data_IF_526426040292
#
_entry.id   IF_526426040292
#
_cell.length_a   1.000
_cell.length_b   1.000
_cell.length_c   1.000
_cell.angle_alpha   90.00
_cell.angle_beta   90.00
_cell.angle_gamma   90.00
#
_symmetry.space_group_name_H-M   'P 1'
#
loop_
_entity.id
_entity.type
_entity.pdbx_description
1 polymer ?
#
# COMPACT_ATOMS: atom_id res chain seq x y z
N UNK A 1 2.22 -14.73 0.45
CA UNK A 1 2.49 -13.44 -1.29
C UNK A 1 3.60 -12.79 -0.95
N UNK A 2 4.81 -12.62 -2.01
CA UNK A 2 5.56 -11.94 -1.83
C UNK A 2 5.23 -10.12 -1.79
N UNK A 3 6.36 -9.68 -1.45
CA UNK A 3 6.42 -7.92 -1.09
C UNK A 3 6.37 -6.95 -2.34
N UNK A 4 7.12 -7.96 -3.55
CA UNK A 4 6.93 -7.08 -4.45
C UNK A 4 5.37 -7.28 -5.08
N UNK A 5 4.66 -8.73 -5.32
CA UNK A 5 3.30 -9.25 -5.43
C UNK A 5 2.35 -8.36 -4.77
N UNK A 6 2.65 -7.84 -3.47
CA UNK A 6 1.81 -7.12 -2.53
C UNK A 6 1.79 -5.86 -2.67
N UNK A 7 2.95 -5.26 -2.86
CA UNK A 7 3.47 -3.78 -3.42
C UNK A 7 2.43 -3.47 -4.78
N UNK A 8 2.35 -4.21 -5.79
CA UNK A 8 1.87 -4.14 -7.00
C UNK A 8 0.06 -4.16 -6.83
N UNK A 9 -0.54 -5.12 -6.28
CA UNK A 9 -1.79 -5.34 -5.55
C UNK A 9 -2.11 -4.26 -5.20
N UNK A 10 -1.37 -3.41 -4.48
CA UNK A 10 -1.68 -2.54 -3.36
C UNK A 10 -2.08 -1.49 -4.06
N UNK A 11 -1.27 -1.24 -4.79
CA UNK A 11 -1.20 -0.01 -5.82
C UNK A 11 -2.01 0.31 -6.94
N UNK A 12 -2.83 -1.03 -7.60
CA UNK A 12 -3.00 -1.34 -8.04
C UNK A 12 -5.00 -1.21 -7.68
N UNK A 13 -4.94 -1.14 -6.44
CA UNK A 13 -6.23 -1.40 -5.77
C UNK A 13 -6.51 0.27 -5.41
N UNK A 14 -5.49 0.53 -4.79
CA UNK A 14 -5.77 2.26 -4.64
C UNK A 14 -5.56 2.99 -5.80
N UNK A 15 -5.15 3.22 -7.03
CA UNK A 15 -5.60 3.20 -8.32
C UNK A 15 -6.72 3.12 -8.56
N UNK A 16 -7.33 2.29 -8.75
CA UNK A 16 -8.72 1.83 -9.29
C UNK A 16 -9.86 2.46 -8.16
N UNK A 17 -9.55 2.46 -7.19
CA UNK A 17 -10.52 3.39 -6.01
C UNK A 17 -10.08 5.21 -6.08
N UNK A 18 -9.01 5.64 -6.99
CA UNK A 18 -8.90 6.77 -7.03
C UNK A 18 -8.65 7.53 -5.79
N UNK A 19 -7.47 6.86 -4.99
CA UNK A 19 -7.62 7.56 -3.63
C UNK A 19 -6.03 7.72 -3.54
N UNK A 20 -5.25 8.32 -3.17
CA UNK A 20 -3.95 8.71 -2.27
C UNK A 20 -3.66 8.02 -1.47
N UNK A 21 -2.13 7.60 -1.34
CA UNK A 21 -1.48 6.84 -0.24
C UNK A 21 -1.82 7.26 1.17
N UNK A 22 -2.43 8.20 1.64
CA UNK A 22 -2.51 8.92 2.19
C UNK A 22 -4.17 8.50 2.89
N UNK A 23 -4.90 8.43 2.07
CA UNK A 23 -6.45 7.98 2.13
C UNK A 23 -6.39 6.59 2.63
N UNK A 24 -5.07 5.95 1.70
CA UNK A 24 -5.48 3.97 1.67
C UNK A 24 -4.69 4.08 3.40
N UNK A 25 -3.55 4.76 3.83
CA UNK A 25 -3.45 4.53 5.04
C UNK A 25 -4.09 4.92 5.83
N UNK A 26 -4.79 6.08 6.28
CA UNK A 26 -5.91 6.08 7.01
C UNK A 26 -6.94 5.16 7.27
N UNK A 27 -7.45 4.59 5.82
CA UNK A 27 -8.16 3.35 5.64
C UNK A 27 -7.83 2.20 6.45
N UNK A 28 -6.46 2.19 6.36
CA UNK A 28 -5.68 0.89 7.01
C UNK A 28 -5.61 1.07 8.01
N UNK A 29 -5.34 2.18 9.03
CA UNK A 29 -5.10 2.41 10.33
C UNK A 29 -3.52 2.49 10.55
N UNK A 30 -3.29 2.83 9.29
CA UNK A 30 -1.31 2.34 9.13
C UNK A 30 -0.70 3.96 8.53
N UNK A 31 0.19 4.09 9.04
CA UNK A 31 1.32 5.31 9.00
C UNK A 31 1.46 5.40 6.90
N UNK A 32 1.22 6.85 6.23
CA UNK A 32 1.08 6.83 4.64
C UNK A 32 2.91 6.32 4.51
N UNK A 33 3.66 6.36 5.21
CA UNK A 33 5.27 5.94 4.77
C UNK A 33 4.99 4.08 4.84
N UNK A 34 3.99 4.15 5.61
CA UNK A 34 4.30 2.35 5.84
C UNK A 34 3.57 1.66 4.26
N UNK A 35 2.06 2.75 3.81
CA UNK A 35 1.78 2.48 2.64
C UNK A 35 3.06 2.78 1.40
N UNK A 36 3.63 3.45 1.57
CA UNK A 36 4.62 3.74 0.63
C UNK A 36 5.81 2.66 0.38
N UNK A 37 6.13 1.72 1.21
CA UNK A 37 7.09 0.98 1.59
C UNK A 37 6.41 -0.50 1.25
N UNK A 38 5.15 -0.52 1.49
CA UNK A 38 4.39 -1.63 0.62
C UNK A 38 4.53 -1.55 -0.49
N UNK A 39 3.88 -0.13 -1.18
CA UNK A 39 3.77 -0.42 -2.90
C UNK A 39 5.28 0.11 -3.50
N UNK A 40 6.46 0.03 -2.86
CA UNK A 40 7.86 -0.23 -3.51
C UNK A 40 8.17 -1.53 -3.09
N UNK A 41 7.46 -2.32 -2.60
CA UNK A 41 8.04 -3.68 -2.35
C UNK A 41 9.22 -3.81 -1.30
N UNK A 42 9.03 -3.14 0.02
CA UNK A 42 10.35 -3.08 0.57
C UNK A 42 9.98 -4.02 1.87
N UNK A 43 8.66 -3.61 2.39
CA UNK A 43 8.36 -4.82 3.01
C UNK A 43 7.03 -5.41 3.29
N UNK A 44 6.41 -5.97 4.15
CA UNK A 44 5.11 -6.80 4.25
C UNK A 44 4.42 -6.28 5.26
N UNK A 45 2.92 -6.22 5.18
CA UNK A 45 2.40 -5.63 6.54
C UNK A 45 3.01 -6.89 7.67
N UNK A 46 3.16 -6.55 9.21
CA UNK A 46 3.39 -7.46 10.36
C UNK A 46 1.99 -8.18 10.71
#
# INVERSE_FOLDING_TARGET
MQKEQFGILLTTLRKKNRISQKEMAEQLSVSTSAVSKWEHGKNLPD
#
